data_IF_576154859114
#
_entry.id   IF_576154859114
#
_cell.length_a   1.000
_cell.length_b   1.000
_cell.length_c   1.000
_cell.angle_alpha   90.00
_cell.angle_beta   90.00
_cell.angle_gamma   90.00
#
_symmetry.space_group_name_H-M   'P 1'
#
loop_
_entity.id
_entity.type
_entity.pdbx_description
1 polymer ?
#
# COMPACT_ATOMS: atom_id res chain seq x y z
N UNK A 1 -16.38 -37.82 36.68
CA UNK A 1 -15.77 -38.20 34.85
C UNK A 1 -16.08 -36.76 34.84
N UNK A 2 -14.68 -35.62 34.48
CA UNK A 2 -15.25 -34.28 33.73
C UNK A 2 -14.21 -34.65 32.43
N UNK A 3 -15.13 -35.08 31.05
CA UNK A 3 -13.98 -35.16 29.82
C UNK A 3 -13.76 -33.74 29.64
N UNK A 4 -12.66 -33.39 29.43
CA UNK A 4 -12.02 -32.58 28.86
C UNK A 4 -11.94 -32.30 27.39
N UNK A 5 -12.96 -32.19 26.90
CA UNK A 5 -12.79 -32.04 25.71
C UNK A 5 -11.75 -30.44 25.10
N UNK A 6 -10.87 -31.18 25.33
CA UNK A 6 -9.06 -29.94 24.59
C UNK A 6 -9.70 -30.52 23.10
N UNK A 7 -10.38 -29.00 22.72
CA UNK A 7 -10.31 -28.94 21.11
C UNK A 7 -9.28 -28.86 20.63
N UNK A 8 -8.74 -29.97 19.59
CA UNK A 8 -7.84 -30.29 18.51
C UNK A 8 -8.26 -28.69 17.74
N UNK A 9 -7.65 -27.66 18.16
CA UNK A 9 -7.85 -26.50 17.23
C UNK A 9 -6.53 -26.96 15.84
N UNK A 10 -6.91 -27.04 15.17
CA UNK A 10 -5.91 -27.34 13.60
C UNK A 10 -4.75 -26.19 13.51
N UNK A 11 -3.94 -25.90 14.66
CA UNK A 11 -3.19 -24.52 14.55
C UNK A 11 -2.64 -24.45 13.26
N UNK A 12 -2.81 -23.85 12.38
CA UNK A 12 -2.25 -23.01 11.15
C UNK A 12 -0.89 -21.70 11.73
N UNK A 13 -0.32 -22.22 10.50
CA UNK A 13 1.25 -21.06 11.05
C UNK A 13 0.55 -19.92 10.02
N UNK A 14 1.24 -18.51 10.53
CA UNK A 14 0.59 -17.29 9.81
C UNK A 14 0.98 -17.69 8.15
N UNK A 15 1.91 -18.53 7.64
CA UNK A 15 1.90 -18.62 6.70
C UNK A 15 1.04 -18.81 5.45
N UNK A 16 0.62 -20.29 6.57
CA UNK A 16 -0.65 -21.15 5.85
C UNK A 16 -1.97 -20.75 5.91
N UNK A 17 -1.84 -19.39 6.88
CA UNK A 17 -3.47 -18.94 6.90
C UNK A 17 -3.36 -17.72 6.16
N UNK A 18 -2.22 -17.57 5.54
CA UNK A 18 -1.52 -15.69 4.49
C UNK A 18 -2.38 -16.48 3.47
N UNK A 19 -1.37 -17.90 3.30
CA UNK A 19 -2.36 -18.57 1.25
C UNK A 19 -3.26 -18.39 1.44
N UNK A 20 -4.14 -19.05 2.47
CA UNK A 20 -5.57 -19.28 2.42
C UNK A 20 -6.30 -17.98 2.25
N UNK A 21 -5.94 -16.92 2.84
CA UNK A 21 -6.15 -15.69 2.94
C UNK A 21 -6.44 -14.95 1.63
N UNK A 22 -5.05 -15.15 0.48
CA UNK A 22 -4.31 -14.57 -0.50
C UNK A 22 -5.67 -14.97 -0.94
N UNK A 23 -6.28 -15.85 -1.47
CA UNK A 23 -7.24 -16.78 -2.28
C UNK A 23 -8.26 -16.39 -2.12
N UNK A 24 -8.89 -16.68 -0.85
CA UNK A 24 -10.22 -15.97 -0.43
C UNK A 24 -10.11 -14.37 -0.98
N UNK A 25 -9.19 -13.60 -0.34
CA UNK A 25 -9.67 -12.29 -1.21
C UNK A 25 -8.88 -11.52 -2.23
N UNK A 26 -8.44 -12.49 -3.12
CA UNK A 26 -8.71 -11.97 -4.37
C UNK A 26 -9.85 -11.50 -5.10
N UNK A 27 -10.75 -12.01 -5.34
CA UNK A 27 -12.25 -12.09 -5.77
C UNK A 27 -12.58 -10.85 -5.51
N UNK A 28 -12.48 -10.16 -3.88
CA UNK A 28 -12.96 -9.03 -3.44
C UNK A 28 -12.12 -8.02 -3.41
N UNK A 29 -11.06 -7.78 -4.10
CA UNK A 29 -10.35 -6.47 -3.82
C UNK A 29 -9.85 -6.22 -5.42
N UNK A 30 -9.35 -5.05 -5.68
CA UNK A 30 -8.59 -4.63 -6.96
C UNK A 30 -7.18 -5.33 -6.92
N UNK A 31 -6.97 -5.23 -8.26
CA UNK A 31 -5.51 -6.25 -8.44
C UNK A 31 -4.27 -5.22 -7.67
N UNK A 32 -4.58 -4.03 -7.90
CA UNK A 32 -3.35 -3.23 -7.36
C UNK A 32 -3.47 -3.24 -5.89
N UNK A 33 -4.16 -3.51 -5.33
CA UNK A 33 -4.56 -3.51 -3.72
C UNK A 33 -4.19 -5.00 -3.59
N UNK A 34 -4.12 -6.59 -3.99
CA UNK A 34 -3.73 -7.04 -3.58
C UNK A 34 -2.15 -7.25 -4.08
N UNK A 35 -1.68 -6.39 -4.93
CA UNK A 35 -0.29 -6.49 -5.09
C UNK A 35 0.36 -5.54 -3.82
N UNK A 36 -0.11 -5.05 -3.19
CA UNK A 36 0.09 -4.45 -2.07
C UNK A 36 0.37 -5.11 -1.04
N UNK A 37 -0.53 -5.47 -0.38
CA UNK A 37 -0.76 -6.38 0.61
C UNK A 37 0.16 -7.71 0.13
N UNK A 38 0.17 -8.17 -0.95
CA UNK A 38 1.44 -9.31 -1.21
C UNK A 38 2.96 -8.88 -1.31
N UNK A 39 3.31 -7.50 -1.48
CA UNK A 39 4.08 -7.22 -0.66
C UNK A 39 4.49 -6.74 0.70
N UNK A 40 3.34 -6.31 0.85
CA UNK A 40 3.14 -6.48 2.80
C UNK A 40 3.57 -7.46 3.43
N UNK A 41 2.84 -8.82 3.23
CA UNK A 41 2.83 -10.37 3.01
C UNK A 41 4.54 -10.74 3.61
N UNK A 42 5.00 -10.73 1.81
CA UNK A 42 6.50 -11.53 1.82
C UNK A 42 7.65 -10.75 2.21
N UNK A 43 7.42 -9.09 2.41
CA UNK A 43 8.70 -8.46 2.83
C UNK A 43 8.72 -8.21 3.90
N UNK A 44 7.49 -8.24 4.82
CA UNK A 44 7.41 -7.64 6.28
C UNK A 44 6.89 -8.82 7.02
N UNK A 45 5.85 -9.53 6.62
CA UNK A 45 4.81 -9.93 7.60
C UNK A 45 5.51 -11.60 7.48
N UNK A 46 5.31 -12.47 6.54
CA UNK A 46 5.83 -14.23 6.34
C UNK A 46 7.91 -14.34 6.81
N UNK A 47 8.50 -12.96 6.87
CA UNK A 47 9.62 -13.62 7.43
C UNK A 47 10.04 -13.04 8.63
N UNK A 48 8.88 -12.08 9.50
CA UNK A 48 8.91 -12.16 11.10
C UNK A 48 7.94 -13.35 11.80
N UNK A 49 7.16 -13.58 10.95
CA UNK A 49 5.86 -13.95 11.75
C UNK A 49 5.48 -16.00 11.17
N UNK A 50 5.78 -16.11 9.55
CA UNK A 50 5.48 -17.02 8.81
C UNK A 50 5.48 -18.25 9.50
N UNK A 51 6.34 -18.50 10.06
CA UNK A 51 6.58 -19.70 10.95
C UNK A 51 5.77 -20.09 12.70
N UNK A 52 5.04 -19.02 12.83
CA UNK A 52 4.62 -18.84 14.36
C UNK A 52 3.00 -18.96 13.92
N UNK A 53 2.26 -19.75 14.98
CA UNK A 53 1.32 -20.26 15.14
C UNK A 53 0.02 -19.38 15.74
N UNK A 54 1.26 -18.57 16.86
CA UNK A 54 0.62 -17.69 17.89
C UNK A 54 1.12 -16.59 18.00
N UNK A 55 0.29 -14.81 17.88
CA UNK A 55 0.69 -13.53 18.00
C UNK A 55 0.80 -13.04 19.14
N UNK A 56 1.44 -13.58 20.22
CA UNK A 56 1.14 -12.45 21.70
C UNK A 56 1.48 -10.89 21.12
N UNK A 57 1.20 -10.12 22.23
CA UNK A 57 1.37 -8.75 21.64
C UNK A 57 2.92 -8.21 21.85
N UNK A 58 3.62 -8.94 22.74
CA UNK A 58 5.26 -8.60 23.18
C UNK A 58 5.71 -9.45 21.71
N UNK A 59 5.42 -10.28 20.95
CA UNK A 59 6.15 -10.13 19.66
C UNK A 59 5.90 -9.21 18.79
N UNK A 60 4.52 -8.58 19.02
CA UNK A 60 4.21 -7.57 17.53
C UNK A 60 4.47 -6.56 17.81
N UNK A 61 4.80 -6.14 19.52
CA UNK A 61 5.05 -4.48 20.16
C UNK A 61 6.82 -4.80 19.36
N UNK A 62 7.31 -5.84 19.65
CA UNK A 62 9.06 -5.97 19.81
C UNK A 62 9.27 -5.96 17.87
N UNK A 63 8.25 -6.51 16.68
CA UNK A 63 8.77 -6.07 15.60
C UNK A 63 8.12 -4.95 15.13
N UNK A 64 7.21 -4.19 15.89
CA UNK A 64 6.84 -2.41 15.92
C UNK A 64 8.66 -1.94 15.87
N UNK A 65 8.84 -1.96 17.00
CA UNK A 65 10.05 -1.19 17.56
C UNK A 65 10.97 -1.59 16.04
N UNK A 66 11.69 -2.59 16.16
CA UNK A 66 12.18 -3.36 15.02
C UNK A 66 12.33 -2.40 13.58
N UNK A 67 10.82 -2.51 13.05
CA UNK A 67 10.91 -1.30 11.65
C UNK A 67 10.80 -0.19 12.19
N UNK A 68 10.94 0.33 13.10
CA UNK A 68 11.28 1.97 13.53
C UNK A 68 12.17 1.80 13.40
N UNK A 69 13.49 1.33 14.05
CA UNK A 69 15.13 0.98 13.93
C UNK A 69 15.18 1.12 12.94
N UNK A 70 14.69 0.21 11.69
CA UNK A 70 14.74 -0.12 9.91
C UNK A 70 14.63 1.52 9.40
N UNK A 71 14.22 2.45 10.21
CA UNK A 71 13.59 3.94 9.74
C UNK A 71 12.54 3.82 8.83
N UNK A 72 11.52 2.49 9.18
CA UNK A 72 10.00 3.09 8.47
C UNK A 72 9.15 3.70 9.38
N UNK A 73 8.18 4.65 8.70
CA UNK A 73 7.13 5.88 9.20
C UNK A 73 6.23 4.40 9.96
N UNK A 74 5.84 5.34 11.32
CA UNK A 74 4.80 4.97 12.25
C UNK A 74 3.25 4.68 11.08
N UNK A 75 3.05 5.50 9.58
CA UNK A 75 2.08 5.49 9.04
C UNK A 75 2.47 3.91 8.52
N UNK A 76 3.81 3.76 7.60
CA UNK A 76 3.41 2.35 7.08
C UNK A 76 3.69 1.08 7.88
N UNK A 77 3.92 1.13 8.99
CA UNK A 77 3.89 -0.12 9.59
C UNK A 77 2.82 -0.09 10.43
N UNK A 78 2.07 0.52 10.75
CA UNK A 78 0.40 0.86 10.68
C UNK A 78 -0.82 -0.11 9.94
N UNK A 79 0.08 0.43 8.25
CA UNK A 79 -0.62 -0.35 6.94
C UNK A 79 -0.40 -1.75 6.83
N UNK A 80 0.77 -2.62 7.35
CA UNK A 80 1.68 -3.19 7.56
C UNK A 80 0.74 -3.92 8.80
N UNK A 81 0.48 -3.56 10.09
CA UNK A 81 -0.67 -3.91 10.84
C UNK A 81 -2.02 -4.38 10.44
N UNK A 82 -2.41 -3.68 9.83
CA UNK A 82 -3.62 -3.80 9.13
C UNK A 82 -3.44 -5.24 8.14
N UNK A 83 -2.52 -5.51 7.44
CA UNK A 83 -2.41 -6.73 6.94
C UNK A 83 -2.98 -7.64 7.55
N UNK A 84 -1.55 -7.82 8.85
CA UNK A 84 -1.50 -8.90 9.17
C UNK A 84 -2.64 -9.22 10.62
N UNK A 85 -3.72 -8.03 10.94
CA UNK A 85 -5.22 -8.27 11.59
C UNK A 85 -6.08 -8.70 10.41
N UNK A 86 -5.64 -8.38 9.43
CA UNK A 86 -6.49 -8.70 8.20
C UNK A 86 -6.49 -10.66 8.15
N UNK A 87 -5.23 -10.98 8.07
CA UNK A 87 -4.77 -12.23 8.16
C UNK A 87 -5.31 -12.85 8.99
N UNK A 88 -4.98 -12.44 10.47
CA UNK A 88 -5.39 -13.12 11.58
C UNK A 88 -6.97 -13.33 11.71
N UNK A 89 -8.12 -12.20 11.19
CA UNK A 89 -9.30 -12.17 11.57
C UNK A 89 -10.15 -13.57 10.77
N UNK A 90 -9.22 -13.64 9.69
CA UNK A 90 -9.17 -14.85 8.65
C UNK A 90 -8.76 -16.10 9.49
N UNK A 91 -8.06 -16.56 9.55
CA UNK A 91 -7.52 -17.32 10.61
C UNK A 91 -8.64 -17.56 12.04
N UNK A 92 -8.71 -17.03 12.81
CA UNK A 92 -9.66 -16.63 13.37
C UNK A 92 -11.09 -17.03 13.28
N UNK A 93 -11.59 -16.54 12.34
CA UNK A 93 -12.57 -16.72 11.89
C UNK A 93 -13.30 -18.65 11.51
N UNK A 94 -11.56 -19.20 10.87
CA UNK A 94 -11.83 -20.60 10.27
C UNK A 94 -11.19 -21.55 11.31
N UNK A 95 -11.52 -21.10 12.65
CA UNK A 95 -11.11 -21.85 13.86
C UNK A 95 -9.44 -22.34 13.25
N UNK A 96 -8.41 -21.85 13.18
CA UNK A 96 -7.48 -22.07 12.47
C UNK A 96 -6.11 -21.35 13.55
N UNK A 97 -6.58 -20.66 14.59
CA UNK A 97 -5.79 -19.77 15.34
C UNK A 97 -7.06 -18.96 16.60
N UNK A 98 -6.28 -18.68 17.95
CA UNK A 98 -6.86 -17.86 18.36
C UNK A 98 -6.89 -16.23 18.52
N UNK A 99 -7.99 -15.91 19.12
CA UNK A 99 -8.23 -14.41 18.92
C UNK A 99 -7.84 -13.69 19.71
N UNK A 100 -6.11 -12.53 19.07
CA UNK A 100 -5.43 -11.74 20.19
C UNK A 100 -5.98 -10.26 19.91
N UNK A 101 -6.36 -9.56 20.65
CA UNK A 101 -6.09 -8.42 20.98
C UNK A 101 -4.81 -7.45 21.37
N UNK A 102 -4.16 -6.64 20.54
CA UNK A 102 -3.20 -6.00 20.80
C UNK A 102 -3.09 -4.47 21.25
N UNK A 103 -2.45 -3.65 22.71
CA UNK A 103 -2.23 -2.09 22.48
C UNK A 103 -1.34 -1.71 22.42
N UNK A 104 -0.70 -1.94 20.75
CA UNK A 104 0.63 -1.59 20.14
C UNK A 104 0.45 -0.17 20.63
N UNK A 105 1.86 0.26 20.96
CA UNK A 105 2.44 1.74 21.34
C UNK A 105 3.10 2.16 20.51
N UNK A 106 3.24 3.03 19.93
CA UNK A 106 4.19 3.49 18.91
C UNK A 106 4.99 4.72 19.51
N UNK A 107 6.04 5.15 18.95
CA UNK A 107 6.57 6.16 19.62
C UNK A 107 6.26 7.78 19.18
N UNK A 108 6.50 9.08 20.15
CA UNK A 108 5.42 10.05 19.93
C UNK A 108 6.60 10.82 18.88
N UNK A 109 7.89 10.70 18.64
CA UNK A 109 8.55 11.71 18.36
C UNK A 109 8.64 11.02 16.65
N UNK A 110 7.28 10.75 15.87
CA UNK A 110 7.68 11.21 14.50
C UNK A 110 7.64 12.60 13.87
N UNK A 111 8.20 13.26 14.07
CA UNK A 111 8.34 14.62 13.26
C UNK A 111 7.25 14.62 12.32
N UNK A 112 6.19 15.14 12.05
CA UNK A 112 5.48 15.16 10.78
C UNK A 112 6.31 16.56 9.70
N UNK A 113 6.41 15.56 8.82
CA UNK A 113 7.75 16.71 7.93
C UNK A 113 6.05 17.07 7.51
N UNK A 114 6.78 18.68 7.78
CA UNK A 114 5.89 19.72 7.07
C UNK A 114 6.09 19.76 5.31
N UNK A 115 5.17 19.54 4.84
CA UNK A 115 4.57 19.66 3.18
C UNK A 115 5.22 21.07 2.81
N UNK A 116 6.04 20.50 1.95
CA UNK A 116 6.96 22.05 1.23
C UNK A 116 6.13 22.23 0.17
N UNK A 117 5.55 23.61 0.25
CA UNK A 117 4.71 23.67 -0.97
C UNK A 117 5.81 24.42 -2.31
N UNK A 118 5.16 24.08 -3.73
CA UNK A 118 6.43 25.04 -4.33
C UNK A 118 6.09 26.31 -3.81
N UNK A 119 7.20 27.52 -3.84
CA UNK A 119 7.00 28.61 -4.04
C UNK A 119 6.96 29.04 -4.90
N UNK A 120 5.72 30.42 -5.56
CA UNK A 120 5.24 30.83 -6.84
C UNK A 120 6.57 31.08 -7.51
N UNK A 121 7.83 31.32 -6.78
CA UNK A 121 9.12 31.80 -7.90
C UNK A 121 9.49 30.95 -8.09
N UNK A 122 9.75 29.77 -7.59
CA UNK A 122 10.12 28.11 -8.07
C UNK A 122 9.47 27.70 -8.96
N UNK A 123 7.94 28.00 -9.15
CA UNK A 123 7.36 27.32 -9.78
C UNK A 123 7.63 28.21 -10.71
N UNK A 124 7.65 29.24 -10.91
CA UNK A 124 7.91 30.34 -12.86
C UNK A 124 9.12 29.64 -13.09
N UNK A 125 10.28 29.76 -12.20
CA UNK A 125 11.48 28.93 -12.71
C UNK A 125 11.84 27.90 -13.42
N UNK A 126 10.76 26.67 -12.95
CA UNK A 126 10.69 25.52 -13.33
C UNK A 126 9.45 25.44 -15.43
N UNK A 127 8.99 26.21 -14.77
CA UNK A 127 8.58 26.84 -16.18
C UNK A 127 9.00 27.20 -17.48
N UNK A 128 9.98 28.15 -16.62
CA UNK A 128 11.03 29.06 -17.70
C UNK A 128 12.04 27.70 -18.41
N UNK A 129 12.66 26.81 -16.93
CA UNK A 129 13.40 26.01 -17.63
C UNK A 129 12.60 24.82 -18.69
N UNK A 130 11.32 24.93 -18.51
CA UNK A 130 10.46 23.61 -19.44
C UNK A 130 10.28 24.35 -20.95
N UNK A 131 10.53 25.77 -20.99
CA UNK A 131 9.94 26.28 -22.14
C UNK A 131 11.24 26.21 -22.39
N UNK A 132 12.82 26.44 -22.45
CA UNK A 132 14.03 26.59 -22.93
C UNK A 132 14.65 25.42 -23.30
N UNK A 133 14.21 24.25 -21.87
CA UNK A 133 14.81 23.24 -22.47
C UNK A 133 13.80 21.66 -23.00
N UNK A 134 13.09 21.68 -23.89
CA UNK A 134 11.93 21.01 -24.16
C UNK A 134 12.24 19.41 -23.89
N UNK A 135 11.50 18.68 -23.31
CA UNK A 135 11.70 17.29 -22.97
C UNK A 135 10.12 16.52 -22.88
N UNK A 136 9.88 15.31 -22.85
CA UNK A 136 9.14 14.77 -22.56
C UNK A 136 8.64 14.79 -21.28
N UNK A 137 9.50 14.32 -20.49
CA UNK A 137 9.48 14.50 -19.06
C UNK A 137 8.85 15.85 -18.45
N UNK A 138 9.22 17.24 -18.78
CA UNK A 138 9.29 18.44 -19.27
C UNK A 138 7.95 18.80 -19.38
N UNK A 139 7.27 17.88 -20.67
CA UNK A 139 6.22 18.08 -20.89
C UNK A 139 4.84 17.27 -19.87
N UNK A 140 5.55 16.59 -19.03
CA UNK A 140 4.82 15.58 -18.07
C UNK A 140 4.76 16.57 -16.99
N UNK A 141 5.54 17.21 -17.00
CA UNK A 141 5.61 18.32 -15.45
C UNK A 141 4.44 18.97 -15.77
N UNK A 142 4.87 20.18 -16.28
CA UNK A 142 4.26 21.29 -17.07
C UNK A 142 2.17 20.98 -17.06
N UNK A 143 2.34 19.75 -17.82
CA UNK A 143 0.40 18.87 -17.81
C UNK A 143 0.19 19.22 -16.37
N UNK A 144 1.37 18.63 -15.46
CA UNK A 144 0.73 18.62 -14.00
C UNK A 144 0.59 19.73 -13.18
N UNK A 145 1.48 20.57 -13.61
CA UNK A 145 1.55 21.59 -13.02
C UNK A 145 0.15 22.48 -13.06
N UNK A 146 -0.29 22.42 -14.46
CA UNK A 146 -1.42 23.03 -15.00
C UNK A 146 -2.79 22.62 -14.66
N UNK A 147 -2.85 21.51 -14.71
CA UNK A 147 -3.62 20.53 -14.50
C UNK A 147 -4.19 20.00 -13.29
N UNK A 148 -3.09 19.56 -12.39
CA UNK A 148 -3.43 18.93 -11.25
C UNK A 148 -3.31 17.46 -11.45
N UNK A 149 -3.19 16.78 -12.48
CA UNK A 149 -3.64 15.90 -13.16
C UNK A 149 -2.19 14.52 -12.38
N UNK A 150 -2.79 13.30 -11.49
CA UNK A 150 -1.91 12.79 -11.40
C UNK A 150 -0.68 11.62 -12.54
N UNK A 151 0.14 11.74 -11.87
CA UNK A 151 1.74 10.85 -12.92
C UNK A 151 0.84 9.86 -13.53
N UNK A 152 0.29 8.45 -13.25
CA UNK A 152 -0.78 7.91 -13.45
C UNK A 152 -1.58 8.28 -14.81
N UNK A 153 -2.12 9.29 -14.41
CA UNK A 153 -3.31 9.49 -15.52
C UNK A 153 -2.37 10.59 -16.72
N UNK A 154 -1.29 11.05 -16.46
CA UNK A 154 -0.72 12.01 -17.45
C UNK A 154 -0.01 11.15 -18.11
N UNK A 155 0.79 10.05 -17.72
CA UNK A 155 1.29 8.95 -18.62
C UNK A 155 0.33 8.15 -19.36
N UNK A 156 -0.94 8.00 -19.33
CA UNK A 156 -2.21 7.19 -20.15
C UNK A 156 -3.01 8.75 -21.14
N UNK A 157 -2.67 9.51 -20.90
CA UNK A 157 -2.99 10.56 -21.91
C UNK A 157 -2.66 10.17 -23.62
N UNK A 158 -3.59 9.76 -24.30
CA UNK A 158 -3.08 9.75 -25.54
C UNK A 158 -4.15 10.82 -26.35
N UNK A 159 -3.23 11.23 -27.53
CA UNK A 159 -3.90 12.36 -28.47
C UNK A 159 -4.93 12.78 -28.81
N UNK A 160 -5.75 11.88 -28.76
CA UNK A 160 -7.20 11.70 -28.54
C UNK A 160 -8.21 11.67 -27.85
N UNK A 161 -7.09 12.03 -26.63
CA UNK A 161 -7.83 12.57 -25.46
C UNK A 161 -7.35 14.53 -25.15
N UNK A 162 -7.43 14.83 -26.39
CA UNK A 162 -6.69 16.09 -26.24
C UNK A 162 -7.77 17.16 -27.06
N UNK A 163 -8.51 17.68 -27.12
CA UNK A 163 -9.21 18.77 -27.74
C UNK A 163 -8.52 19.64 -27.87
N UNK A 164 -8.08 20.54 -28.93
CA UNK A 164 -7.24 21.44 -28.97
C UNK A 164 -8.18 22.97 -29.06
N UNK A 165 -9.61 22.44 -29.65
CA UNK A 165 -10.54 23.46 -30.40
C UNK A 165 -10.99 24.35 -29.22
N UNK A 166 -11.73 22.83 -28.23
CA UNK A 166 -12.31 23.23 -26.92
C UNK A 166 -11.27 23.26 -25.85
N UNK A 167 -10.16 23.18 -25.83
CA UNK A 167 -8.95 23.76 -24.85
C UNK A 167 -9.17 22.22 -23.50
N UNK A 168 -9.14 21.33 -24.19
CA UNK A 168 -10.07 20.13 -22.75
C UNK A 168 -9.36 18.84 -23.00
N UNK A 169 -9.01 18.52 -21.94
CA UNK A 169 -8.18 16.93 -21.68
C UNK A 169 -9.44 16.17 -21.33
N UNK A 170 -9.44 15.36 -21.64
CA UNK A 170 -10.40 13.80 -21.55
C UNK A 170 -9.70 13.04 -20.28
N UNK A 171 -10.50 12.63 -19.15
CA UNK A 171 -8.85 11.57 -18.32
C UNK A 171 -9.69 10.79 -17.97
N UNK A 172 -9.88 9.37 -19.17
CA UNK A 172 -10.16 8.19 -19.20
C UNK A 172 -9.61 6.96 -18.81
N UNK A 173 -8.15 7.02 -18.50
CA UNK A 173 -7.67 6.13 -17.84
C UNK A 173 -6.63 6.29 -16.86
N UNK A 174 -5.43 5.54 -16.27
CA UNK A 174 -4.82 5.57 -15.85
C UNK A 174 -3.78 4.38 -15.82
N UNK A 175 -2.34 4.42 -15.57
CA UNK A 175 -1.19 3.53 -15.50
C UNK A 175 -0.81 3.22 -14.66
N UNK A 176 -1.45 1.94 -13.92
CA UNK A 176 -1.04 1.40 -12.67
C UNK A 176 0.18 0.82 -12.83
N UNK A 177 1.37 0.59 -11.57
CA UNK A 177 2.10 -0.10 -11.57
C UNK A 177 1.49 -1.62 -10.88
N UNK A 178 1.81 -2.86 -11.34
CA UNK A 178 1.37 -4.39 -11.28
C UNK A 178 2.87 -4.90 -10.92
N UNK A 179 3.68 -5.29 -9.97
CA UNK A 179 4.83 -5.57 -9.30
C UNK A 179 5.63 -5.11 -10.29
N UNK A 180 6.32 -5.68 -11.40
CA UNK A 180 7.17 -5.37 -12.55
C UNK A 180 7.01 -4.83 -13.75
N UNK A 181 5.44 -4.81 -13.68
CA UNK A 181 4.62 -4.34 -15.45
C UNK A 181 4.00 -3.37 -14.88
N UNK A 182 3.95 -1.77 -16.06
CA UNK A 182 3.07 -1.12 -16.04
C UNK A 182 1.69 -1.49 -16.59
N UNK A 183 0.62 -1.16 -16.10
CA UNK A 183 -0.90 -1.82 -16.62
C UNK A 183 -1.76 -0.10 -17.23
N UNK A 184 -2.39 -0.03 -18.10
CA UNK A 184 -3.42 1.02 -18.27
C UNK A 184 -4.82 0.34 -17.78
N UNK A 185 -5.40 1.02 -16.86
CA UNK A 185 -6.29 1.15 -16.38
C UNK A 185 -7.74 1.78 -16.84
N UNK A 186 -8.76 1.73 -17.54
CA UNK A 186 -9.69 2.33 -17.25
C UNK A 186 -10.24 3.00 -16.37
N UNK A 187 -10.84 4.14 -16.23
CA UNK A 187 -12.00 4.90 -15.06
C UNK A 187 -13.28 4.47 -15.22
N UNK A 188 -13.76 3.95 -14.13
CA UNK A 188 -14.96 3.23 -14.16
C UNK A 188 -15.95 4.69 -13.50
#
# INVERSE_FOLDING_TARGET
MRINYQNFMNNKTIREIAVAWKEYKRPYVKQSTMSAYLLILENHLLPAFGEKDSLPEQSVQSFVLEKIECGLSVKSIKDILIVLKMVMKFGVKNEWMNYYEWDIKYPTNSANKELEVLSVSNHRKILDHIQSHFTFTGLGIYISLSTGLRIGEICALKWNDINITEGTITVSRTIERRGCKLNCVSKE
#
